data_IF_944708041466
#
_entry.id   IF_944708041466
#
_cell.length_a   1.000
_cell.length_b   1.000
_cell.length_c   1.000
_cell.angle_alpha   90.00
_cell.angle_beta   90.00
_cell.angle_gamma   90.00
#
_symmetry.space_group_name_H-M   'P 1'
#
loop_
_entity.id
_entity.type
_entity.pdbx_description
1 polymer ?
#
# COMPACT_ATOMS: atom_id res chain seq x y z
N UNK A 1 -8.77 -24.33 -0.68
CA UNK A 1 -8.14 -25.28 -0.19
C UNK A 1 -6.92 -26.14 -0.44
N UNK A 2 -6.79 -25.16 -1.55
CA UNK A 2 -5.41 -25.38 -2.03
C UNK A 2 -4.37 -23.99 -1.69
N UNK A 3 -4.41 -23.14 -2.37
CA UNK A 3 -3.80 -22.02 -1.80
C UNK A 3 -3.09 -21.58 -0.48
N UNK A 4 -3.95 -22.08 0.63
CA UNK A 4 -3.48 -22.06 1.87
C UNK A 4 -2.49 -23.13 2.18
N UNK A 5 -2.40 -24.02 1.22
CA UNK A 5 -1.47 -25.39 1.53
C UNK A 5 0.01 -24.56 0.58
N UNK A 6 -0.50 -23.85 -0.24
CA UNK A 6 0.58 -23.49 -1.09
C UNK A 6 1.58 -22.44 -0.23
N UNK A 7 1.00 -21.47 0.27
CA UNK A 7 1.46 -20.55 1.24
C UNK A 7 2.17 -20.85 2.39
N UNK A 8 1.85 -22.32 2.97
CA UNK A 8 1.98 -22.73 3.89
C UNK A 8 3.67 -23.12 3.76
N UNK A 9 3.59 -23.97 2.34
CA UNK A 9 4.62 -24.45 1.63
C UNK A 9 5.93 -23.25 0.93
N UNK A 10 5.52 -22.37 0.69
CA UNK A 10 6.40 -21.09 0.69
C UNK A 10 6.65 -20.79 1.73
N UNK A 11 6.26 -20.21 2.98
CA UNK A 11 6.67 -20.06 4.25
C UNK A 11 7.55 -21.12 4.87
N UNK A 12 7.26 -22.12 4.93
CA UNK A 12 8.51 -22.85 5.19
C UNK A 12 9.58 -23.15 4.02
N UNK A 13 9.85 -22.74 2.84
CA UNK A 13 10.90 -22.26 2.22
C UNK A 13 11.58 -21.27 2.48
N UNK A 14 10.64 -20.23 2.80
CA UNK A 14 11.37 -18.80 3.50
C UNK A 14 12.12 -19.16 4.65
N UNK A 15 11.61 -19.76 5.60
CA UNK A 15 12.34 -19.82 6.37
C UNK A 15 13.21 -20.41 6.38
N UNK A 16 13.69 -21.85 5.31
CA UNK A 16 14.65 -22.51 5.31
C UNK A 16 15.80 -21.17 4.70
N UNK A 17 15.63 -20.66 3.75
CA UNK A 17 16.25 -19.91 3.02
C UNK A 17 17.16 -18.79 4.36
N UNK A 18 15.86 -17.90 5.09
CA UNK A 18 16.41 -17.47 6.18
C UNK A 18 17.25 -18.31 6.95
N UNK A 19 17.25 -19.71 6.83
CA UNK A 19 17.98 -20.20 8.69
C UNK A 19 20.05 -20.26 7.44
N UNK A 20 19.76 -20.30 5.71
CA UNK A 20 21.10 -20.45 5.41
C UNK A 20 21.66 -18.73 4.92
N UNK A 21 21.06 -17.80 5.01
CA UNK A 21 20.95 -16.90 4.43
C UNK A 21 20.45 -16.03 5.42
N UNK A 22 20.63 -15.46 6.65
CA UNK A 22 20.07 -15.06 7.37
C UNK A 22 19.52 -12.88 7.03
N UNK A 23 20.47 -12.58 5.79
CA UNK A 23 20.98 -11.23 5.59
C UNK A 23 20.16 -10.67 4.31
N UNK A 24 19.57 -12.16 4.33
CA UNK A 24 18.38 -11.72 2.65
C UNK A 24 17.24 -10.95 3.13
N UNK A 25 17.17 -9.52 2.85
CA UNK A 25 16.30 -8.68 3.29
C UNK A 25 14.99 -8.94 2.45
N UNK A 26 15.11 -8.98 1.28
CA UNK A 26 13.63 -9.40 0.40
C UNK A 26 13.34 -10.32 1.11
N UNK A 27 13.92 -11.71 1.69
CA UNK A 27 13.29 -13.02 1.89
C UNK A 27 12.48 -12.41 3.44
N UNK A 28 13.12 -11.61 4.50
CA UNK A 28 12.26 -11.45 5.77
C UNK A 28 11.40 -10.39 5.31
N UNK A 29 11.25 -9.46 4.32
CA UNK A 29 10.06 -8.68 3.89
C UNK A 29 9.01 -9.12 3.67
N UNK A 30 9.34 -10.50 2.39
CA UNK A 30 8.32 -11.56 2.15
C UNK A 30 7.84 -12.15 3.30
N UNK A 31 8.34 -13.25 4.30
CA UNK A 31 8.17 -13.41 5.26
C UNK A 31 7.17 -13.04 6.03
N UNK A 32 7.32 -11.54 6.28
CA UNK A 32 6.44 -10.83 6.97
C UNK A 32 4.91 -10.70 6.61
N UNK A 33 5.03 -10.35 4.72
CA UNK A 33 3.84 -10.21 4.37
C UNK A 33 2.99 -11.60 4.52
N UNK A 34 3.53 -12.66 4.42
CA UNK A 34 3.22 -14.19 4.31
C UNK A 34 2.21 -14.67 5.45
N UNK A 35 3.42 -13.63 6.61
CA UNK A 35 2.70 -13.91 8.20
C UNK A 35 1.20 -12.88 7.97
N UNK A 36 1.33 -11.95 7.75
CA UNK A 36 0.23 -11.20 8.01
C UNK A 36 -0.93 -11.41 7.07
N UNK A 37 -0.83 -12.32 5.92
CA UNK A 37 -1.82 -12.96 5.16
C UNK A 37 -2.46 -13.86 5.75
N UNK A 38 -1.38 -14.72 6.67
CA UNK A 38 -2.07 -16.20 7.58
C UNK A 38 -2.50 -16.09 8.86
N UNK A 39 -2.06 -14.69 9.64
CA UNK A 39 -2.36 -14.65 10.73
C UNK A 39 -2.40 -12.69 11.30
N UNK A 40 -3.39 -12.39 10.15
CA UNK A 40 -3.98 -10.73 10.56
C UNK A 40 -3.99 -10.30 11.73
N UNK A 41 -4.20 -11.28 12.96
CA UNK A 41 -4.21 -11.03 14.27
C UNK A 41 -3.49 -10.99 15.54
N UNK A 42 -2.53 -11.63 14.39
CA UNK A 42 -0.84 -11.50 15.12
C UNK A 42 0.24 -10.84 14.56
N UNK A 43 0.21 -9.66 14.22
CA UNK A 43 1.22 -8.61 13.13
C UNK A 43 2.90 -8.66 14.82
N UNK A 44 2.51 -9.68 15.13
CA UNK A 44 3.97 -8.89 16.52
C UNK A 44 5.39 -10.03 15.69
N UNK A 45 5.07 -11.05 15.06
CA UNK A 45 6.20 -11.60 14.35
C UNK A 45 6.53 -11.00 12.72
N UNK A 46 5.24 -10.19 12.60
CA UNK A 46 5.61 -9.49 11.35
C UNK A 46 6.59 -7.90 11.64
N UNK A 47 6.16 -7.49 12.52
CA UNK A 47 6.45 -6.52 13.35
C UNK A 47 8.23 -6.39 13.29
N UNK A 48 8.59 -7.88 13.84
CA UNK A 48 9.91 -8.19 14.32
C UNK A 48 10.63 -8.28 13.34
N UNK A 49 10.32 -8.77 12.45
CA UNK A 49 11.24 -9.40 11.04
C UNK A 49 11.44 -8.06 10.63
N UNK A 50 10.30 -7.04 10.21
CA UNK A 50 10.60 -5.46 9.57
C UNK A 50 11.16 -4.99 10.38
N UNK A 51 11.11 -4.89 11.87
CA UNK A 51 12.15 -4.01 12.48
C UNK A 51 13.60 -4.60 12.89
N UNK A 52 13.86 -6.02 12.64
CA UNK A 52 15.45 -6.43 11.99
C UNK A 52 15.90 -5.87 11.21
N UNK A 53 14.96 -5.81 9.73
CA UNK A 53 15.20 -5.75 8.36
C UNK A 53 15.74 -3.95 8.38
N UNK A 54 15.35 -3.25 9.03
CA UNK A 54 15.54 -2.18 9.61
C UNK A 54 16.50 -1.77 10.15
N UNK A 55 16.57 -2.08 11.13
CA UNK A 55 18.27 -2.78 11.76
C UNK A 55 19.42 -3.05 10.83
N UNK A 56 18.87 -3.75 9.75
CA UNK A 56 20.33 -3.76 8.93
C UNK A 56 20.00 -2.91 7.52
N UNK A 57 19.32 -2.31 6.98
CA UNK A 57 19.08 -1.01 6.08
C UNK A 57 18.12 -0.63 6.75
N UNK A 58 18.55 0.52 7.40
CA UNK A 58 17.50 1.65 7.64
C UNK A 58 16.48 2.03 6.74
N UNK A 59 17.34 2.37 5.38
CA UNK A 59 16.67 2.80 4.21
C UNK A 59 15.83 2.30 3.03
N UNK A 60 14.98 1.16 4.15
CA UNK A 60 14.47 -0.16 3.18
C UNK A 60 12.60 0.53 3.27
N UNK A 61 12.58 1.38 2.41
CA UNK A 61 11.58 2.08 2.21
C UNK A 61 9.88 1.44 2.22
N UNK A 62 9.70 -0.11 1.36
CA UNK A 62 8.95 -0.55 1.49
C UNK A 62 8.94 -1.60 2.78
N UNK A 63 9.89 -2.61 3.80
CA UNK A 63 9.95 -2.20 5.34
C UNK A 63 9.39 -0.96 5.99
N UNK A 64 9.73 0.44 5.77
CA UNK A 64 8.88 1.22 6.62
C UNK A 64 7.19 1.46 6.31
N UNK A 65 6.78 0.99 4.97
CA UNK A 65 6.10 1.44 4.39
C UNK A 65 4.54 0.14 5.39
N UNK A 66 5.37 -1.22 5.25
CA UNK A 66 5.04 -2.00 5.90
C UNK A 66 4.39 -1.83 7.44
N UNK A 67 5.66 -1.55 8.21
CA UNK A 67 5.50 -1.49 9.46
C UNK A 67 4.28 0.15 9.60
N UNK A 68 4.16 0.73 8.85
CA UNK A 68 2.95 1.68 9.03
C UNK A 68 1.82 1.61 8.90
N UNK A 69 1.81 0.61 7.81
CA UNK A 69 0.43 -0.22 7.74
C UNK A 69 0.26 -1.69 8.68
N UNK A 70 0.73 -1.93 9.32
CA UNK A 70 0.80 -2.98 10.32
C UNK A 70 0.33 -1.91 12.15
N UNK A 71 1.08 -0.59 11.78
CA UNK A 71 0.88 0.30 12.96
C UNK A 71 -0.30 0.89 12.86
N UNK A 72 -1.17 1.54 11.46
CA UNK A 72 -2.20 1.56 11.15
C UNK A 72 -3.16 0.69 12.06
N UNK A 73 -3.44 -0.44 11.51
CA UNK A 73 -4.02 -1.99 11.68
C UNK A 73 -4.10 -1.53 13.14
N UNK A 74 -2.92 -1.76 14.12
CA UNK A 74 -2.87 -1.54 15.13
C UNK A 74 -3.27 -0.88 16.12
N UNK A 75 -3.87 0.62 15.42
CA UNK A 75 -4.16 1.84 16.17
C UNK A 75 -2.97 2.83 16.48
N UNK A 76 -1.66 2.39 16.16
CA UNK A 76 -0.46 2.92 16.65
C UNK A 76 -0.39 4.11 16.00
N UNK A 77 -0.84 5.26 15.57
CA UNK A 77 -0.65 6.02 15.08
C UNK A 77 0.20 6.73 14.96
N UNK A 78 0.67 6.81 16.25
CA UNK A 78 2.19 7.43 16.54
C UNK A 78 3.56 6.50 16.00
N UNK A 79 3.09 5.28 15.67
CA UNK A 79 4.58 4.13 15.18
C UNK A 79 4.11 4.72 13.52
N UNK A 80 3.12 4.83 13.19
CA UNK A 80 2.96 5.17 11.95
C UNK A 80 2.92 5.91 11.25
N UNK A 81 2.93 7.37 11.76
CA UNK A 81 3.70 8.65 11.48
C UNK A 81 4.91 8.58 11.60
N UNK A 82 5.15 8.14 12.51
CA UNK A 82 7.12 8.17 12.38
C UNK A 82 7.82 7.10 11.18
N UNK A 83 6.90 5.90 10.63
CA UNK A 83 7.25 5.12 9.94
C UNK A 83 7.42 5.34 8.32
N UNK A 84 5.98 6.53 8.19
CA UNK A 84 5.88 7.15 6.90
C UNK A 84 7.34 8.18 7.11
N UNK A 85 6.92 8.96 7.99
CA UNK A 85 8.33 10.02 8.12
C UNK A 85 9.39 9.57 7.74
N UNK A 86 9.97 8.57 8.27
CA UNK A 86 11.20 7.84 8.22
C UNK A 86 11.45 7.28 6.31
N UNK A 87 10.31 6.72 6.22
CA UNK A 87 10.13 6.36 4.49
C UNK A 87 10.45 7.72 3.51
N UNK A 88 9.99 8.62 3.59
CA UNK A 88 9.93 10.02 3.09
C UNK A 88 11.43 10.76 3.30
N UNK A 89 11.92 10.50 4.20
CA UNK A 89 13.36 10.90 4.30
C UNK A 89 14.45 9.93 3.90
N UNK A 90 13.97 8.71 3.30
CA UNK A 90 15.41 7.90 2.83
C UNK A 90 14.81 8.04 0.94
N UNK A 91 14.01 8.43 1.08
CA UNK A 91 13.49 8.28 -0.31
C UNK A 91 11.86 9.16 -0.71
N UNK A 92 12.06 10.22 -1.16
CA UNK A 92 11.81 11.58 -1.60
C UNK A 92 10.32 10.98 -2.66
N UNK A 93 10.54 10.29 -3.88
CA UNK A 93 9.65 9.62 -4.24
C UNK A 93 8.36 8.94 -4.19
N UNK A 94 8.78 8.40 -2.73
CA UNK A 94 7.43 7.53 -2.05
C UNK A 94 6.35 8.49 -1.99
N UNK A 95 6.57 9.43 -1.45
CA UNK A 95 5.15 10.71 -1.80
C UNK A 95 4.10 10.76 -2.85
N UNK A 96 4.48 10.24 -4.09
CA UNK A 96 4.24 9.76 -5.43
C UNK A 96 3.28 8.51 -5.28
N UNK A 97 3.57 7.61 -4.53
CA UNK A 97 3.24 6.16 -4.31
C UNK A 97 1.67 6.13 -3.44
N UNK A 98 1.13 5.47 -4.88
CA UNK A 98 -0.41 5.11 -3.93
C UNK A 98 -0.51 4.54 -2.42
N UNK A 99 0.04 3.98 -2.59
CA UNK A 99 0.43 2.73 -0.84
C UNK A 99 0.47 4.49 -0.14
N UNK A 100 1.50 4.76 -0.53
CA UNK A 100 1.96 5.84 0.79
C UNK A 100 0.87 6.93 0.93
N UNK A 101 0.50 7.41 -0.18
CA UNK A 101 -1.11 8.95 -0.13
C UNK A 101 -2.13 7.72 0.50
N UNK A 102 -2.02 6.43 0.49
CA UNK A 102 -3.32 5.86 1.31
C UNK A 102 -3.15 6.15 2.99
N UNK A 103 -1.87 5.62 2.90
CA UNK A 103 -1.79 5.08 4.49
C UNK A 103 -1.70 6.78 5.14
N UNK A 104 -0.86 7.77 4.55
CA UNK A 104 -1.16 9.06 4.83
C UNK A 104 -2.83 9.70 4.85
N UNK A 105 -3.03 9.16 4.23
CA UNK A 105 -4.52 9.96 3.72
C UNK A 105 -5.43 9.22 5.23
N UNK A 106 -5.29 7.95 5.15
CA UNK A 106 -5.42 7.26 6.93
C UNK A 106 -5.24 7.92 7.87
N UNK A 107 -4.38 8.66 8.16
CA UNK A 107 -3.48 8.98 8.87
C UNK A 107 -4.00 9.96 9.44
N UNK A 108 -4.49 10.82 8.69
CA UNK A 108 -4.96 11.93 8.55
C UNK A 108 -5.97 12.15 9.23
N UNK A 109 -7.25 11.14 8.48
CA UNK A 109 -8.39 11.57 8.84
C UNK A 109 -8.36 10.54 10.51
N UNK A 110 -7.49 9.90 10.57
CA UNK A 110 -7.41 9.37 12.31
C UNK A 110 -7.23 10.60 13.09
N UNK A 111 -6.64 11.77 12.58
CA UNK A 111 -6.42 12.82 12.91
C UNK A 111 -7.63 14.06 13.28
N UNK A 112 -8.54 13.34 12.85
CA UNK A 112 -9.91 14.67 12.69
C UNK A 112 -9.84 15.71 11.45
N UNK A 113 -7.89 15.22 10.84
CA UNK A 113 -8.30 16.73 9.57
C UNK A 113 -8.00 15.97 8.15
N UNK A 114 -9.37 16.11 8.09
CA UNK A 114 -10.43 15.44 7.06
C UNK A 114 -10.63 16.25 5.32
N UNK A 115 -10.08 17.55 5.66
CA UNK A 115 -9.94 18.33 4.22
C UNK A 115 -8.53 17.96 3.97
N UNK A 116 -7.38 17.49 4.55
CA UNK A 116 -6.00 17.54 4.13
C UNK A 116 -6.09 16.07 3.88
N UNK A 117 -6.66 15.04 4.24
CA UNK A 117 -6.96 13.83 3.76
C UNK A 117 -7.56 13.68 2.40
N UNK A 118 -8.65 14.39 2.72
CA UNK A 118 -9.34 14.38 1.35
C UNK A 118 -8.28 14.62 0.37
N UNK A 119 -7.52 15.32 0.42
CA UNK A 119 -6.89 16.48 -0.61
C UNK A 119 -5.96 15.20 -1.42
N UNK A 120 -5.33 15.00 -0.27
CA UNK A 120 -4.04 13.93 -0.80
C UNK A 120 -4.77 12.19 -0.80
N UNK A 121 -5.94 12.13 -0.85
CA UNK A 121 -6.85 10.24 -1.47
C UNK A 121 -7.14 11.18 -2.85
N UNK A 122 -7.49 12.42 -3.17
CA UNK A 122 -7.91 12.13 -4.50
C UNK A 122 -6.63 12.95 -5.43
N UNK A 123 -5.77 13.48 -4.76
CA UNK A 123 -4.33 13.25 -5.64
C UNK A 123 -4.21 11.72 -6.34
N UNK A 124 -3.82 10.91 -5.26
CA UNK A 124 -3.45 9.99 -5.41
C UNK A 124 -4.61 8.74 -6.73
N UNK A 125 -5.70 9.13 -6.69
CA UNK A 125 -7.36 8.46 -7.45
C UNK A 125 -6.66 9.73 -8.77
N UNK A 126 -5.86 10.34 -8.84
CA UNK A 126 -5.70 11.27 -10.36
C UNK A 126 -4.26 10.78 -10.90
N UNK A 127 -3.76 10.14 -10.03
CA UNK A 127 -2.46 9.81 -10.00
C UNK A 127 -2.64 8.48 -11.52
N UNK A 128 -0.98 8.99 -11.71
CA UNK A 128 -1.33 7.75 -13.45
C UNK A 128 -1.33 6.49 -13.24
N UNK A 129 -0.80 6.45 -12.26
CA UNK A 129 -0.44 4.50 -11.78
C UNK A 129 -1.27 4.07 -11.91
N UNK A 130 -2.65 4.51 -10.60
CA UNK A 130 -4.26 4.31 -10.24
C UNK A 130 -4.93 4.13 -11.61
N UNK A 131 -4.75 5.35 -12.69
CA UNK A 131 -5.29 5.13 -13.72
C UNK A 131 -5.19 4.14 -14.46
N UNK A 132 -4.09 3.90 -14.74
CA UNK A 132 -3.38 2.31 -15.49
C UNK A 132 -4.00 1.51 -15.00
N UNK A 133 -4.11 1.04 -13.66
CA UNK A 133 -4.48 0.16 -13.15
C UNK A 133 -5.43 -0.04 -12.57
N UNK A 134 -6.16 0.84 -13.09
CA UNK A 134 -7.71 0.97 -13.35
C UNK A 134 -8.31 0.78 -15.00
N UNK A 135 -7.53 0.63 -15.89
CA UNK A 135 -7.62 0.46 -17.28
C UNK A 135 -8.67 2.08 -17.67
N UNK A 136 -8.23 2.92 -16.92
CA UNK A 136 -8.81 4.33 -17.37
C UNK A 136 -7.83 5.40 -18.09
N UNK A 137 -6.76 4.40 -18.77
CA UNK A 137 -5.47 5.30 -19.32
C UNK A 137 -6.21 5.47 -21.15
N UNK A 138 -7.72 5.40 -21.07
CA UNK A 138 -8.05 5.65 -22.62
C UNK A 138 -7.78 7.26 -23.27
N UNK A 139 -7.06 8.29 -22.93
CA UNK A 139 -7.15 9.82 -23.11
C UNK A 139 -5.29 10.32 -23.23
N UNK A 140 -3.98 9.28 -23.17
CA UNK A 140 -3.05 10.35 -23.09
C UNK A 140 -1.90 9.01 -24.19
N UNK A 141 -2.57 8.56 -25.21
CA UNK A 141 -1.49 8.29 -26.19
C UNK A 141 -0.70 9.17 -26.98
N UNK A 142 -0.15 9.36 -26.40
CA UNK A 142 1.22 10.75 -27.25
C UNK A 142 1.83 11.61 -26.27
N UNK A 143 2.86 10.85 -27.03
CA UNK A 143 4.54 11.78 -26.71
C UNK A 143 4.92 11.57 -25.28
N UNK A 144 5.83 11.02 -25.03
CA UNK A 144 7.31 11.15 -24.32
C UNK A 144 7.87 9.40 -24.46
N UNK A 145 8.45 9.40 -25.68
CA UNK A 145 9.59 8.03 -25.59
C UNK A 145 10.87 8.96 -25.09
N UNK A 146 11.02 8.47 -23.76
CA UNK A 146 12.47 8.67 -23.19
C UNK A 146 12.86 6.99 -22.55
N UNK A 147 14.22 6.95 -22.95
CA UNK A 147 15.06 6.01 -23.11
C UNK A 147 15.59 5.92 -21.86
N UNK A 148 14.86 5.07 -20.61
CA UNK A 148 15.27 4.62 -19.23
C UNK A 148 15.26 2.96 -18.91
N UNK A 149 15.85 2.19 -18.97
CA UNK A 149 16.25 0.97 -18.62
C UNK A 149 15.44 1.42 -16.80
N UNK A 150 14.40 1.68 -16.51
CA UNK A 150 13.79 1.85 -15.13
C UNK A 150 13.33 0.29 -14.85
N UNK A 151 13.95 -0.20 -13.80
CA UNK A 151 13.58 -1.31 -12.96
C UNK A 151 11.79 -1.33 -12.82
N UNK A 152 11.50 -1.89 -13.87
CA UNK A 152 9.99 -2.31 -14.35
C UNK A 152 9.39 -3.49 -12.63
N UNK A 153 8.59 -2.87 -12.09
CA UNK A 153 7.77 -3.19 -11.64
C UNK A 153 7.44 -3.48 -9.59
N UNK A 154 7.92 -2.96 -8.96
CA UNK A 154 8.01 -2.48 -8.09
C UNK A 154 6.89 -1.64 -7.34
N UNK A 155 6.07 -0.69 -7.90
CA UNK A 155 5.51 0.25 -7.65
C UNK A 155 4.15 0.59 -8.38
N UNK A 156 3.92 -0.43 -8.58
CA UNK A 156 2.23 -0.26 -9.70
C UNK A 156 1.26 -0.44 -8.47
N UNK A 157 0.28 0.69 -8.58
CA UNK A 157 -0.47 0.13 -7.66
C UNK A 157 -1.49 -0.82 -7.95
N UNK A 158 -1.49 -2.10 -6.42
CA UNK A 158 -2.35 -2.19 -6.86
C UNK A 158 -3.70 -2.28 -6.96
N UNK A 159 -4.66 -3.46 -7.06
CA UNK A 159 -6.17 -3.25 -7.53
C UNK A 159 -6.97 -3.36 -6.34
N UNK A 160 -6.12 -3.79 -5.11
CA UNK A 160 -6.46 -3.93 -3.74
C UNK A 160 -6.60 -2.30 -3.20
N UNK A 161 -5.36 -1.63 -3.45
CA UNK A 161 -4.50 -0.66 -2.89
C UNK A 161 -5.82 0.64 -3.43
N UNK A 162 -6.02 0.41 -5.06
CA UNK A 162 -7.28 1.55 -5.35
C UNK A 162 -8.27 1.34 -4.98
N UNK A 163 -8.95 0.16 -4.36
CA UNK A 163 -10.64 -0.51 -3.91
C UNK A 163 -10.61 0.32 -3.00
N UNK A 164 -8.87 0.01 -1.85
CA UNK A 164 -9.02 0.90 -0.38
C UNK A 164 -8.85 2.22 -0.44
N UNK A 165 -8.67 2.85 -1.84
CA UNK A 165 -8.31 4.05 -2.42
C UNK A 165 -9.65 4.66 -2.36
N UNK A 166 -10.33 3.97 -3.07
CA UNK A 166 -11.92 4.58 -3.70
C UNK A 166 -12.78 4.33 -2.09
N UNK A 167 -12.62 3.62 -0.91
CA UNK A 167 -13.21 3.22 -0.14
C UNK A 167 -12.80 4.00 1.00
N UNK A 168 -11.91 4.70 0.81
CA UNK A 168 -11.29 5.48 2.33
C UNK A 168 -11.64 6.83 1.67
N UNK A 169 -11.68 7.44 0.15
CA UNK A 169 -11.92 8.58 -0.14
C UNK A 169 -13.78 8.79 0.00
N UNK A 170 -14.26 7.94 -0.27
CA UNK A 170 -15.86 7.74 -0.18
C UNK A 170 -16.12 8.24 1.53
N UNK A 171 -15.33 7.50 2.57
CA UNK A 171 -15.82 6.84 3.73
C UNK A 171 -15.07 9.16 4.39
N UNK A 172 -14.38 9.52 3.63
CA UNK A 172 -13.66 11.14 4.22
C UNK A 172 -14.91 11.48 3.69
N UNK A 173 -15.55 11.55 2.34
CA UNK A 173 -16.47 12.20 1.76
C UNK A 173 -18.11 12.57 2.72
N UNK A 174 -17.88 11.24 3.39
CA UNK A 174 -18.84 11.04 4.01
C UNK A 174 -19.17 11.75 5.49
N UNK A 175 -17.59 11.82 5.93
CA UNK A 175 -17.50 12.20 7.44
C UNK A 175 -17.34 13.73 7.08
N UNK A 176 -16.96 14.30 5.65
CA UNK A 176 -17.56 16.08 5.23
C UNK A 176 -18.66 16.39 5.61
N UNK A 177 -19.51 15.15 5.28
CA UNK A 177 -21.32 15.76 5.28
C UNK A 177 -21.29 16.00 3.49
N UNK A 178 -20.58 15.47 2.63
CA UNK A 178 -20.63 15.55 0.88
C UNK A 178 -21.18 14.44 0.53
N UNK A 179 -22.21 14.13 0.79
CA UNK A 179 -22.80 13.28 0.37
C UNK A 179 -23.35 12.71 -1.00
N UNK A 180 -23.84 14.13 -1.62
CA UNK A 180 -23.40 13.95 -3.34
C UNK A 180 -22.26 13.65 -3.92
N UNK A 181 -20.95 13.91 -3.26
CA UNK A 181 -19.62 13.30 -4.20
C UNK A 181 -19.35 12.22 -3.19
N UNK A 182 -19.60 11.65 -2.62
CA UNK A 182 -19.74 10.41 -2.06
C UNK A 182 -19.81 9.34 -2.67
N UNK A 183 -21.50 9.70 -3.26
CA UNK A 183 -22.44 8.84 -3.75
C UNK A 183 -22.09 8.60 -5.30
N UNK A 184 -21.51 9.85 -6.01
CA UNK A 184 -20.89 9.69 -7.47
C UNK A 184 -19.82 9.16 -7.21
N UNK A 185 -18.69 9.45 -6.49
CA UNK A 185 -17.15 8.49 -6.31
C UNK A 185 -17.96 6.84 -6.41
N UNK A 186 -18.68 6.41 -5.32
CA UNK A 186 -19.00 4.97 -4.85
C UNK A 186 -19.72 4.72 -6.38
N UNK A 187 -20.01 5.53 -7.18
CA UNK A 187 -21.44 4.84 -8.44
C UNK A 187 -19.73 4.68 -9.27
N UNK A 188 -18.68 5.83 -9.68
CA UNK A 188 -17.69 5.40 -10.13
C UNK A 188 -17.00 3.93 -10.22
N UNK A 189 -16.66 3.82 -8.69
CA UNK A 189 -15.69 2.66 -8.25
C UNK A 189 -16.30 1.65 -8.54
N UNK A 190 -18.07 1.79 -8.49
CA UNK A 190 -19.03 0.41 -8.81
C UNK A 190 -18.58 0.02 -10.26
N UNK A 191 -18.80 1.18 -11.19
CA UNK A 191 -18.51 1.08 -12.83
C UNK A 191 -17.29 0.17 -13.10
N UNK A 192 -15.67 1.11 -12.56
CA UNK A 192 -14.74 0.05 -12.45
C UNK A 192 -14.61 -1.03 -11.91
N UNK A 193 -14.82 -1.68 -10.87
CA UNK A 193 -14.79 -2.63 -10.13
C UNK A 193 -15.96 -3.46 -10.61
N UNK A 194 -16.56 -3.35 -10.93
CA UNK A 194 -17.67 -3.97 -11.82
C UNK A 194 -17.42 -4.74 -13.20
N UNK A 195 -16.43 -3.90 -14.51
CA UNK A 195 -16.19 -4.22 -15.41
C UNK A 195 -14.81 -5.13 -15.65
N UNK A 196 -14.22 -4.77 -14.67
CA UNK A 196 -12.82 -6.32 -14.35
C UNK A 196 -13.67 -7.34 -14.37
N UNK A 197 -14.00 -8.37 -15.35
CA UNK A 197 -14.36 -9.41 -15.84
C UNK A 197 -12.71 -10.93 -14.68
N UNK A 198 -13.44 -11.37 -13.69
CA UNK A 198 -12.63 -12.57 -12.70
C UNK A 198 -12.28 -13.45 -13.62
N UNK A 199 -11.44 -13.42 -14.19
CA UNK A 199 -11.22 -15.27 -14.70
C UNK A 199 -8.71 -14.94 -14.07
#
# INVERSE_FOLDING_TARGET
>A
GGATSAIKKGLSLLNQVLTYLPMLGEAKVLLAQTQLLLNPDHPELATNLLQQRLKEEPSDVDAHLLLASIALAGQNYRLATSSLEQALSYDFTVRSLPWYQLLKGQLLSRYDQLDDALAVLQEALSCSAVRATLGLSGMMRGVMKGDGEGDGGKHGASMDECAALYIETVHVFAALYRLPEAKELAAQARGVFKSTEWE
#
